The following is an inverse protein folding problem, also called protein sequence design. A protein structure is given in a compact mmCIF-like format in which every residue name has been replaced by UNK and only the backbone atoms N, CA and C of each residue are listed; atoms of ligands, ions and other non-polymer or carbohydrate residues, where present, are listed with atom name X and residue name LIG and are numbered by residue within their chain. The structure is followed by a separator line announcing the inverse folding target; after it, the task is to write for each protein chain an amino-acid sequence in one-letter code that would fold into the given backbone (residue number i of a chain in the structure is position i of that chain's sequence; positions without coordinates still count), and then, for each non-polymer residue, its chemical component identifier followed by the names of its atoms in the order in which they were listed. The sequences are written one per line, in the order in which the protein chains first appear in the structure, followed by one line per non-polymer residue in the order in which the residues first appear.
data_IF_357385639281
#
_entry.id   IF_357385639281
#
_cell.length_a   1.000
_cell.length_b   1.000
_cell.length_c   1.000
_cell.angle_alpha   90.00
_cell.angle_beta   90.00
_cell.angle_gamma   90.00
#
_symmetry.space_group_name_H-M   'P 1'
#
loop_
_entity.id
_entity.type
_entity.pdbx_description
1 polymer ?
#
# COMPACT_ATOMS: atom_id res chain seq x y z
N UNK A 1 -7.07 -1.66 9.27
CA UNK A 1 -5.84 -1.58 8.44
C UNK A 1 -5.78 -2.20 6.94
N UNK A 2 -4.68 -2.46 6.09
CA UNK A 2 -4.84 -3.24 4.70
C UNK A 2 -2.99 -3.51 4.72
N UNK A 3 -3.39 -5.26 4.34
CA UNK A 3 -2.09 -5.53 4.14
C UNK A 3 -1.66 -5.23 2.63
N UNK A 4 -0.14 -5.24 1.65
CA UNK A 4 0.44 -5.15 0.65
C UNK A 4 0.65 -6.42 0.73
N UNK A 5 1.00 -7.86 0.05
CA UNK A 5 1.16 -8.96 -0.08
C UNK A 5 2.49 -8.89 -0.96
N UNK A 6 3.93 -9.43 -0.66
CA UNK A 6 4.90 -9.88 -1.65
C UNK A 6 5.30 -8.66 -2.00
N UNK A 7 5.77 -7.73 -1.64
CA UNK A 7 6.78 -6.67 -1.95
C UNK A 7 7.87 -6.96 -2.13
N UNK A 8 8.70 -6.63 -3.07
CA UNK A 8 10.12 -7.20 -3.21
C UNK A 8 10.93 -6.59 -2.29
N UNK A 9 11.99 -7.29 -1.91
CA UNK A 9 13.07 -6.36 -0.31
C UNK A 9 13.77 -5.63 -0.73
N UNK A 10 14.34 -5.41 -2.34
CA UNK A 10 15.05 -4.16 -2.82
C UNK A 10 14.16 -2.66 -3.30
N UNK A 11 12.60 -2.90 -2.60
CA UNK A 11 11.63 -1.85 -2.18
C UNK A 11 11.49 -1.61 -0.77
N UNK A 12 12.35 -0.69 -0.22
CA UNK A 12 12.32 0.32 1.06
C UNK A 12 10.89 0.48 1.05
N UNK A 13 10.32 0.04 2.47
CA UNK A 13 9.63 0.00 3.26
C UNK A 13 9.44 1.42 3.35
N UNK A 14 10.40 2.35 4.10
CA UNK A 14 10.16 4.26 3.77
C UNK A 14 9.40 4.17 2.57
N UNK A 15 9.86 3.89 1.50
CA UNK A 15 9.76 4.69 0.21
C UNK A 15 8.16 3.79 -0.18
N UNK A 16 7.62 2.76 0.11
CA UNK A 16 6.59 2.09 -0.32
C UNK A 16 5.33 3.59 -0.49
N UNK A 17 5.21 4.23 0.44
CA UNK A 17 3.48 5.53 0.80
C UNK A 17 3.93 6.14 -0.62
N UNK A 18 5.85 6.80 -0.43
CA UNK A 18 5.73 7.18 -1.89
C UNK A 18 5.45 6.89 -3.18
N UNK A 19 6.02 5.77 -3.54
CA UNK A 19 5.93 4.43 -4.38
C UNK A 19 4.16 4.83 -4.64
N UNK A 20 3.26 4.18 -3.91
CA UNK A 20 1.95 3.93 -4.08
C UNK A 20 1.50 5.07 -4.54
N UNK A 21 1.47 6.55 -3.94
CA UNK A 21 0.85 7.81 -4.77
C UNK A 21 1.51 8.35 -5.97
N UNK A 22 2.96 7.79 -5.83
CA UNK A 22 3.24 8.45 -7.19
C UNK A 22 2.71 7.70 -8.43
N UNK A 23 2.69 6.54 -8.40
CA UNK A 23 2.47 5.53 -9.47
C UNK A 23 0.50 5.26 -9.57
N UNK A 24 -0.08 5.64 -8.51
CA UNK A 24 -1.74 5.70 -8.05
C UNK A 24 -2.34 6.99 -8.05
N UNK A 25 -2.16 7.87 -9.36
CA UNK A 25 -2.78 9.20 -8.82
C UNK A 25 -4.41 9.48 -8.62
N UNK A 26 -5.06 8.40 -8.35
CA UNK A 26 -6.24 8.61 -7.61
C UNK A 26 -6.02 8.30 -6.33
N UNK A 27 -4.99 7.86 -6.02
CA UNK A 27 -4.84 7.68 -4.04
C UNK A 27 -4.19 8.90 -3.92
N UNK A 28 -3.16 9.26 -4.50
CA UNK A 28 -2.33 10.75 -4.14
C UNK A 28 -3.79 12.25 -4.12
N UNK A 29 -4.75 12.15 -5.33
CA UNK A 29 -5.59 12.85 -5.10
C UNK A 29 -6.71 12.29 -3.82
N UNK A 30 -6.48 11.55 -3.10
CA UNK A 30 -7.59 11.49 -2.00
C UNK A 30 -6.72 12.16 -0.50
N UNK A 31 -5.49 11.39 -1.00
CA UNK A 31 -4.75 11.80 0.27
C UNK A 31 -4.36 13.55 0.39
N UNK A 32 -4.30 14.40 -1.02
CA UNK A 32 -3.94 15.23 -0.71
C UNK A 32 -4.90 16.34 -0.69
N UNK A 33 -6.35 15.54 -1.03
CA UNK A 33 -7.43 16.67 -0.69
C UNK A 33 -8.12 16.10 0.81
N UNK A 34 -7.53 15.30 1.79
CA UNK A 34 -7.85 15.13 2.97
C UNK A 34 -6.68 15.54 4.02
N UNK A 35 -7.25 16.56 4.94
CA UNK A 35 -7.11 17.10 6.22
C UNK A 35 -6.17 15.58 7.31
N UNK A 36 -6.66 14.64 6.86
CA UNK A 36 -5.85 13.89 7.52
C UNK A 36 -4.30 13.16 7.03
N UNK A 37 -3.46 13.72 7.96
CA UNK A 37 -2.02 13.48 7.85
C UNK A 37 -1.63 12.68 7.71
N UNK A 38 -2.59 11.20 8.36
CA UNK A 38 -2.07 9.51 8.52
C UNK A 38 -3.00 8.59 7.69
N UNK A 39 -3.76 9.37 6.71
CA UNK A 39 -4.17 8.10 5.44
C UNK A 39 -3.57 7.47 5.11
N UNK A 40 -2.46 7.24 4.39
CA UNK A 40 -1.64 6.33 4.52
C UNK A 40 0.21 6.03 4.69
N UNK A 41 -0.10 5.50 6.18
CA UNK A 41 1.42 5.32 6.34
C UNK A 41 1.43 3.47 6.55
N UNK A 42 2.74 3.46 6.59
CA UNK A 42 3.03 2.00 6.71
C UNK A 42 3.46 1.86 8.25
N UNK A 43 2.57 0.53 9.13
CA UNK A 43 2.84 0.05 9.93
C UNK A 43 4.35 -0.74 10.51
N UNK A 44 4.22 -1.61 9.86
CA UNK A 44 5.17 -2.84 9.96
C UNK A 44 5.56 -3.97 8.85
N UNK A 45 6.22 -4.50 8.53
CA UNK A 45 6.33 -5.32 7.67
C UNK A 45 6.65 -6.49 8.37
N UNK A 46 6.12 -7.43 7.49
CA UNK A 46 6.05 -8.78 8.18
C UNK A 46 6.77 -10.02 6.86
N UNK A 47 7.47 -10.91 7.45
CA UNK A 47 8.16 -11.47 6.75
C UNK A 47 6.76 -12.40 5.85
N UNK A 48 7.52 -12.85 4.73
CA UNK A 48 6.84 -13.48 3.33
C UNK A 48 7.54 -14.83 3.78
N UNK A 49 6.32 -15.80 3.15
CA UNK A 49 7.25 -17.56 2.81
C UNK A 49 8.65 -17.42 1.56
N UNK A 50 8.17 -16.13 0.82
CA UNK A 50 9.79 -16.36 -0.05
C UNK A 50 10.32 -15.78 0.27
N UNK A 51 11.82 -15.62 0.13
CA UNK A 51 12.71 -14.71 1.19
C UNK A 51 12.73 -13.55 0.11
N UNK A 52 12.56 -13.57 -1.11
CA UNK A 52 12.93 -12.31 -2.04
C UNK A 52 11.61 -11.17 -1.44
N UNK A 53 10.04 -11.75 -0.89
CA UNK A 53 9.63 -10.67 -0.72
C UNK A 53 9.36 -10.47 0.87
N UNK A 54 8.79 -9.39 0.96
CA UNK A 54 7.89 -9.24 2.49
C UNK A 54 6.37 -9.14 2.12
N UNK A 55 5.37 -8.36 3.24
CA UNK A 55 4.65 -8.20 3.26
C UNK A 55 4.72 -7.05 4.08
N UNK A 56 3.61 -5.42 3.43
CA UNK A 56 3.65 -4.00 4.02
C UNK A 56 2.45 -4.23 4.75
N UNK A 57 2.21 -3.95 6.16
CA UNK A 57 1.23 -3.54 6.34
C UNK A 57 0.87 -1.98 6.57
N UNK A 58 -0.40 -1.19 6.56
CA UNK A 58 -0.42 0.11 5.92
C UNK A 58 -1.71 0.66 7.07
N UNK A 59 -1.89 1.42 7.62
CA UNK A 59 -3.00 2.17 8.23
C UNK A 59 -3.50 2.74 6.96
N UNK A 60 -4.92 2.69 6.24
CA UNK A 60 -5.31 3.44 5.23
C UNK A 60 -6.41 4.26 5.83
N UNK A 61 -6.85 4.92 5.57
CA UNK A 61 -7.80 6.02 5.83
C UNK A 61 -9.14 5.36 5.37
N UNK A 62 -10.42 5.53 5.61
CA UNK A 62 -11.80 4.76 4.89
C UNK A 62 -12.01 5.45 3.30
N UNK A 63 -11.60 6.88 2.87
CA UNK A 63 -11.65 6.54 1.31
C UNK A 63 -10.69 5.79 0.53
N UNK A 64 -9.01 6.05 1.32
CA UNK A 64 -8.21 5.20 0.40
C UNK A 64 -8.55 3.51 0.69
N UNK A 65 -9.01 3.31 1.53
CA UNK A 65 -9.33 2.27 1.76
C UNK A 65 -9.87 1.20 1.12
N UNK A 66 -11.50 2.36 0.62
CA UNK A 66 -12.33 2.00 -0.14
C UNK A 66 -12.24 2.10 -2.05
N UNK A 67 -11.21 3.04 -1.79
CA UNK A 67 -10.75 3.15 -4.02
C UNK A 67 -9.81 1.82 -3.73
N UNK A 68 -8.81 1.91 -2.70
CA UNK A 68 -8.03 0.90 -3.43
C UNK A 68 -8.46 -1.12 -3.58
N UNK A 69 -9.59 -1.01 -2.35
CA UNK A 69 -11.01 -1.93 -2.55
C UNK A 69 -11.43 -2.00 -4.31
N UNK A 70 -12.22 -1.01 -4.85
CA UNK A 70 -12.24 -0.52 -5.77
C UNK A 70 -11.44 -1.13 -7.25
N UNK A 71 -10.34 -0.70 -6.95
CA UNK A 71 -9.37 -1.16 -7.83
C UNK A 71 -8.69 -1.83 -8.10
N UNK A 72 -8.72 -2.71 -6.93
CA UNK A 72 -8.85 -4.36 -6.93
C UNK A 72 -7.11 -4.63 -7.59
N UNK A 73 -6.21 -3.55 -7.22
CA UNK A 73 -4.84 -3.75 -7.14
C UNK A 73 -3.91 -2.59 -7.01
N UNK A 74 -2.89 -2.24 -6.59
CA UNK A 74 -2.47 -1.05 -6.89
C UNK A 74 -1.02 -1.62 -7.29
N UNK A 75 -0.43 -0.12 -8.17
CA UNK A 75 1.05 -0.31 -9.16
C UNK A 75 1.75 -0.01 -8.51
N UNK A 76 3.02 -0.86 -8.53
CA UNK A 76 4.34 -0.42 -7.85
C UNK A 76 5.56 -0.96 -8.87
N UNK A 77 6.81 -0.10 -8.66
CA UNK A 77 7.64 -0.05 -9.72
C UNK A 77 8.58 -1.03 -10.51
N UNK A 78 8.53 -2.07 -9.84
CA UNK A 78 9.03 -3.36 -10.34
C UNK A 78 8.13 -4.48 -10.75
N UNK A 79 6.94 -4.30 -10.10
CA UNK A 79 5.97 -5.41 -10.03
C UNK A 79 4.50 -4.76 -11.02
N UNK A 80 4.65 -4.57 -12.23
CA UNK A 80 2.96 -4.42 -12.68
C UNK A 80 1.78 -5.28 -12.10
N UNK A 81 0.99 -4.37 -11.81
CA UNK A 81 -0.02 -4.70 -11.22
C UNK A 81 -0.11 -5.59 -9.83
N UNK A 82 0.31 -5.44 -8.78
CA UNK A 82 0.20 -5.86 -7.85
C UNK A 82 -1.15 -5.98 -6.75
N UNK A 83 -1.11 -7.30 -6.86
CA UNK A 83 -2.68 -7.72 -6.44
C UNK A 83 -2.62 -7.08 -4.60
N UNK A 84 -3.14 -5.73 -4.48
CA UNK A 84 -3.57 -5.51 -2.68
C UNK A 84 -4.31 -6.33 -2.03
N UNK A 85 -4.22 -7.34 -1.26
CA UNK A 85 -4.95 -8.17 -0.61
C UNK A 85 -5.64 -7.74 0.91
N UNK A 86 -6.31 -6.62 0.60
CA UNK A 86 -6.56 -5.59 1.48
C UNK A 86 -7.55 -6.39 2.66
N UNK A 87 -7.44 -6.99 3.84
CA UNK A 87 -7.86 -7.55 4.20
C UNK A 87 -7.96 -6.78 5.68
N UNK A 88 -8.57 -6.71 6.23
CA UNK A 88 -8.59 -6.59 8.09
C UNK A 88 -8.04 -6.92 8.60
N UNK A 89 -6.74 -6.17 9.52
CA UNK A 89 -6.06 -6.81 10.06
C UNK A 89 -6.34 -7.18 11.46
N UNK A 90 -7.39 -8.11 12.05
CA UNK A 90 -7.81 -8.44 13.28
C UNK A 90 -6.93 -9.06 14.32
#
# INVERSE_FOLDING_TARGET
MGILKGVPKDVPAEDLVKIIRHQNTEIAEIANDSIDINNLSLRFKHNNRNENFYNAVFLVGPKIYRKIKEMGRVCMPCIDHQRIHLENFS
#
